data_IF_908296342553
#
_entry.id   IF_908296342553
#
_cell.length_a   1.000
_cell.length_b   1.000
_cell.length_c   1.000
_cell.angle_alpha   90.00
_cell.angle_beta   90.00
_cell.angle_gamma   90.00
#
_symmetry.space_group_name_H-M   'P 1'
#
loop_
_entity.id
_entity.type
_entity.pdbx_description
1 polymer ?
#
# COMPACT_ATOMS: atom_id res chain seq x y z
N UNK A 1 13.27 -17.13 36.23
CA UNK A 1 12.12 -16.45 36.43
C UNK A 1 12.84 -14.78 35.79
N UNK A 2 12.74 -14.37 34.91
CA UNK A 2 13.03 -13.22 34.39
C UNK A 2 12.44 -12.61 33.38
N UNK A 3 11.94 -11.37 33.91
CA UNK A 3 10.96 -10.20 33.09
C UNK A 3 10.62 -10.10 31.51
N UNK A 4 9.57 -10.67 31.45
CA UNK A 4 8.91 -10.60 30.35
C UNK A 4 8.48 -8.70 30.06
N UNK A 5 9.76 -8.23 29.70
CA UNK A 5 9.56 -6.71 29.66
C UNK A 5 8.75 -6.81 28.08
N UNK A 6 7.42 -6.80 28.20
CA UNK A 6 6.43 -6.18 27.50
C UNK A 6 6.97 -4.74 27.51
N UNK A 7 7.62 -3.90 26.94
CA UNK A 7 7.44 -2.73 26.52
C UNK A 7 6.72 -2.30 25.46
N UNK A 8 6.28 -1.49 25.62
CA UNK A 8 5.15 -0.56 24.54
C UNK A 8 6.07 0.13 23.60
N UNK A 9 7.14 -0.76 22.82
CA UNK A 9 7.77 -0.32 22.30
C UNK A 9 6.83 0.31 20.81
N UNK A 10 6.93 1.83 20.48
CA UNK A 10 6.72 2.28 19.48
C UNK A 10 8.11 2.04 18.43
N UNK A 11 8.07 0.61 18.31
CA UNK A 11 9.00 0.45 16.90
C UNK A 11 8.32 1.13 15.79
N UNK A 12 9.00 2.32 15.87
CA UNK A 12 8.85 3.33 14.43
C UNK A 12 10.10 2.03 13.95
N UNK A 13 10.03 0.64 13.32
CA UNK A 13 10.98 0.52 12.49
C UNK A 13 10.15 1.39 11.09
N UNK A 14 11.01 2.06 10.58
CA UNK A 14 9.99 3.17 9.89
C UNK A 14 9.97 2.41 8.60
N UNK A 15 8.62 1.95 8.52
CA UNK A 15 7.76 1.78 7.58
C UNK A 15 7.20 2.62 6.85
N UNK A 16 7.74 3.30 6.01
CA UNK A 16 7.18 4.20 5.28
C UNK A 16 5.83 3.92 4.09
N UNK A 17 4.94 4.22 4.70
CA UNK A 17 4.05 3.35 3.59
C UNK A 17 3.91 4.50 2.25
N UNK A 18 3.32 4.27 1.27
CA UNK A 18 2.42 4.66 0.23
C UNK A 18 1.68 5.82 0.85
N UNK A 19 1.02 5.93 2.30
CA UNK A 19 0.04 7.16 2.36
C UNK A 19 -1.00 5.99 1.85
N UNK A 20 -1.61 5.64 1.38
CA UNK A 20 -2.75 4.60 1.03
C UNK A 20 -3.29 3.61 2.27
N UNK A 21 -4.98 4.09 2.26
CA UNK A 21 -5.46 3.10 3.41
C UNK A 21 -6.27 2.36 2.11
N UNK A 22 -6.54 0.68 2.12
CA UNK A 22 -6.71 0.15 1.15
C UNK A 22 -7.91 -0.73 1.75
N UNK A 23 -8.49 -1.51 1.40
CA UNK A 23 -9.65 -2.56 1.86
C UNK A 23 -9.96 -3.80 1.19
N UNK A 24 -10.23 -4.21 1.52
CA UNK A 24 -10.29 -5.76 1.14
C UNK A 24 -11.75 -5.84 0.67
N UNK A 25 -12.42 -6.15 -0.40
CA UNK A 25 -13.51 -6.66 -0.52
C UNK A 25 -14.01 -7.49 -2.21
N UNK A 26 -14.37 -8.81 -1.59
CA UNK A 26 -14.54 -9.81 -2.45
C UNK A 26 -13.11 -10.31 -2.91
N UNK A 27 -11.74 -9.95 -2.29
CA UNK A 27 -10.61 -10.99 -3.07
C UNK A 27 -10.19 -9.77 -3.55
N UNK A 28 -10.80 -8.31 -3.62
CA UNK A 28 -10.06 -6.99 -4.74
C UNK A 28 -9.63 -6.19 -3.11
N UNK A 29 -8.67 -5.75 -3.41
CA UNK A 29 -8.33 -4.20 -2.85
C UNK A 29 -8.52 -3.29 -3.64
N UNK A 30 -9.41 -2.65 -2.74
CA UNK A 30 -9.59 -1.01 -3.45
C UNK A 30 -9.02 0.06 -2.34
N UNK A 31 -8.60 0.78 -3.29
CA UNK A 31 -8.08 2.27 -2.74
C UNK A 31 -9.24 3.15 -2.27
N UNK A 32 -9.47 3.10 -0.46
CA UNK A 32 -10.80 3.56 0.11
C UNK A 32 -10.26 5.26 0.31
N UNK A 33 -9.13 5.12 0.52
CA UNK A 33 -8.50 6.86 0.94
C UNK A 33 -6.90 7.10 0.70
N UNK A 34 -6.54 8.32 -0.05
CA UNK A 34 -4.85 8.50 0.20
C UNK A 34 -5.07 9.11 1.07
N UNK A 35 -3.49 9.36 1.60
CA UNK A 35 -3.22 10.07 2.62
C UNK A 35 -2.50 11.24 1.73
N UNK A 36 -2.87 12.96 1.67
CA UNK A 36 -2.32 13.89 1.14
C UNK A 36 -0.91 13.56 1.46
N UNK A 37 0.04 14.53 0.91
CA UNK A 37 1.43 13.75 1.12
C UNK A 37 2.34 12.78 1.06
N UNK A 38 1.22 11.47 1.27
CA UNK A 38 1.81 10.15 1.15
C UNK A 38 2.62 10.06 -0.84
N UNK A 39 3.24 8.96 -0.57
CA UNK A 39 4.14 8.45 -2.04
C UNK A 39 3.07 8.26 -3.34
N UNK A 40 1.37 7.82 -3.06
CA UNK A 40 1.11 7.41 -3.75
C UNK A 40 0.00 8.78 -4.09
N UNK A 41 -0.09 10.04 -3.11
CA UNK A 41 -0.72 11.62 -3.57
C UNK A 41 0.54 12.14 -4.34
N UNK A 42 1.56 11.61 -4.30
CA UNK A 42 2.92 12.50 -5.02
C UNK A 42 2.56 12.00 -6.32
N UNK A 43 2.43 10.77 -6.23
CA UNK A 43 2.48 10.38 -7.84
C UNK A 43 1.31 10.99 -8.78
N UNK A 44 0.27 11.23 -7.97
CA UNK A 44 -1.10 11.78 -8.32
C UNK A 44 -1.96 10.52 -9.26
N UNK A 45 -1.22 9.31 -9.50
CA UNK A 45 -1.78 8.68 -10.38
C UNK A 45 -2.47 7.59 -9.64
N UNK A 46 -2.77 7.18 -8.37
CA UNK A 46 -3.55 6.45 -7.97
C UNK A 46 -4.97 7.23 -6.72
N UNK A 47 -6.02 7.15 -6.89
CA UNK A 47 -7.44 7.70 -6.49
C UNK A 47 -8.11 6.98 -6.20
N UNK A 48 -8.83 7.58 -5.03
CA UNK A 48 -10.09 6.78 -4.09
C UNK A 48 -11.04 6.12 -5.42
N UNK A 49 -10.88 4.77 -5.11
CA UNK A 49 -12.14 4.22 -6.22
C UNK A 49 -11.30 3.08 -7.14
N UNK A 50 -9.95 3.19 -6.97
CA UNK A 50 -8.63 2.73 -7.65
C UNK A 50 -8.75 1.02 -7.07
N UNK A 51 -8.35 -0.04 -8.06
CA UNK A 51 -8.50 -1.37 -7.34
C UNK A 51 -7.04 -1.75 -7.45
N UNK A 52 -6.15 -2.23 -6.61
CA UNK A 52 -5.37 -2.54 -6.84
C UNK A 52 -4.91 -4.26 -7.56
N UNK A 53 -4.94 -4.27 -8.38
CA UNK A 53 -4.25 -5.71 -9.14
C UNK A 53 -3.49 -6.27 -8.90
N UNK A 54 -2.40 -5.54 -8.96
CA UNK A 54 -1.17 -6.42 -8.41
C UNK A 54 -0.03 -5.20 -7.78
N UNK A 55 0.78 -5.64 -7.24
CA UNK A 55 2.03 -4.93 -6.26
C UNK A 55 2.97 -5.53 -7.02
N UNK A 56 4.36 -4.93 -7.11
CA UNK A 56 5.89 -5.17 -7.69
C UNK A 56 5.76 -6.24 -8.45
N UNK A 57 4.51 -6.88 -9.31
CA UNK A 57 4.41 -7.81 -10.31
C UNK A 57 3.90 -9.28 -9.90
N UNK A 58 3.33 -9.03 -8.06
CA UNK A 58 2.48 -9.75 -7.45
C UNK A 58 1.53 -9.20 -7.41
N UNK A 59 0.40 -10.54 -7.89
CA UNK A 59 -1.36 -9.93 -7.99
C UNK A 59 -1.99 -10.10 -6.36
N UNK A 60 -2.54 -9.18 -6.50
CA UNK A 60 -2.96 -8.82 -5.13
C UNK A 60 -4.74 -9.64 -4.83
N UNK A 61 -4.97 -10.27 -5.78
CA UNK A 61 -6.49 -10.72 -6.41
C UNK A 61 -6.27 -11.95 -4.89
N UNK A 62 -7.24 -11.93 -4.13
CA UNK A 62 -7.36 -12.90 -2.59
C UNK A 62 -6.27 -12.47 -1.64
N UNK A 63 -5.40 -11.76 -1.81
CA UNK A 63 -4.65 -11.93 -0.51
C UNK A 63 -4.93 -10.41 0.29
N UNK A 64 -4.83 -10.68 1.65
CA UNK A 64 -5.49 -9.88 2.42
C UNK A 64 -4.53 -8.72 2.49
N UNK A 65 -5.46 -7.31 2.40
CA UNK A 65 -5.29 -6.04 3.00
C UNK A 65 -4.07 -5.67 3.83
N UNK A 66 -4.21 -6.41 4.67
CA UNK A 66 -2.89 -6.48 5.41
C UNK A 66 -1.55 -7.09 4.76
N UNK A 67 -1.50 -7.74 4.18
CA UNK A 67 -0.40 -8.41 3.21
C UNK A 67 -0.02 -7.34 2.29
N UNK A 68 -0.89 -6.90 1.50
CA UNK A 68 -1.10 -6.24 -0.04
C UNK A 68 -0.26 -4.57 1.14
N UNK A 69 -0.88 -4.17 2.14
CA UNK A 69 -0.52 -3.32 2.46
C UNK A 69 1.15 -3.27 2.98
N UNK A 70 1.49 -4.52 3.41
CA UNK A 70 3.18 -5.05 3.99
C UNK A 70 4.02 -4.79 2.14
N UNK A 71 3.46 -5.36 1.52
CA UNK A 71 4.03 -5.18 0.04
C UNK A 71 4.28 -3.67 -0.26
N UNK A 72 2.73 -2.83 0.12
CA UNK A 72 3.30 -1.40 -0.34
C UNK A 72 4.03 -0.79 0.68
N UNK A 73 4.16 -0.89 1.67
CA UNK A 73 4.49 -0.31 2.77
C UNK A 73 6.09 -0.99 3.27
N UNK A 74 6.63 -0.50 3.36
CA UNK A 74 8.43 -1.35 2.87
C UNK A 74 9.29 -0.19 3.41
N UNK A 75 10.75 -0.60 3.33
CA UNK A 75 11.69 0.36 3.66
C UNK A 75 11.59 1.80 3.03
N UNK A 76 11.98 2.81 3.34
CA UNK A 76 12.09 4.03 3.14
C UNK A 76 13.25 4.31 2.16
N UNK A 77 12.95 4.89 0.79
CA UNK A 77 13.77 5.02 -0.54
C UNK A 77 13.92 3.75 -1.54
N UNK A 78 13.30 2.53 -0.90
CA UNK A 78 12.43 1.83 -2.43
C UNK A 78 11.53 2.03 -2.89
N UNK A 79 11.27 1.90 -4.14
CA UNK A 79 10.29 1.64 -5.18
C UNK A 79 9.94 0.66 -5.07
N UNK A 80 8.28 1.05 -5.32
CA UNK A 80 7.38 -0.08 -5.24
C UNK A 80 6.29 -0.08 -7.06
N UNK A 81 6.39 -0.68 -7.37
CA UNK A 81 5.10 -0.79 -8.67
C UNK A 81 3.96 -1.24 -7.93
N UNK A 82 2.61 -0.64 -8.43
CA UNK A 82 1.54 -0.76 -7.98
C UNK A 82 0.58 -0.94 -9.36
N UNK A 83 -0.23 -1.93 -9.52
CA UNK A 83 -0.85 -2.06 -10.39
C UNK A 83 -2.31 -1.79 -10.21
N UNK A 84 -3.15 -0.67 -10.93
CA UNK A 84 -4.43 -0.29 -10.45
C UNK A 84 -5.16 0.12 -11.40
N UNK A 85 -6.52 -0.43 -11.63
CA UNK A 85 -7.38 -0.91 -12.09
C UNK A 85 -8.67 0.45 -12.15
N UNK A 86 -8.45 1.29 -12.93
CA UNK A 86 -9.44 2.48 -12.95
C UNK A 86 -10.94 2.08 -13.14
N UNK A 87 -11.87 2.03 -12.33
CA UNK A 87 -13.34 1.12 -11.75
C UNK A 87 -14.27 1.99 -12.88
N UNK A 88 -13.85 3.12 -13.76
CA UNK A 88 -14.64 3.75 -14.50
C UNK A 88 -13.98 3.40 -15.92
N UNK A 89 -13.13 2.83 -16.06
CA UNK A 89 -12.71 2.84 -17.44
C UNK A 89 -11.96 1.34 -17.85
N UNK A 90 -11.67 0.46 -16.84
CA UNK A 90 -11.21 -1.41 -16.80
C UNK A 90 -9.54 -1.25 -17.07
N UNK A 91 -9.09 0.14 -17.15
CA UNK A 91 -7.86 0.51 -17.50
C UNK A 91 -6.68 0.19 -16.33
N UNK A 92 -5.70 -0.97 -15.95
CA UNK A 92 -4.81 -0.91 -15.79
C UNK A 92 -3.86 -0.31 -15.58
N UNK A 93 -3.43 0.49 -14.62
CA UNK A 93 -1.86 1.31 -15.21
C UNK A 93 -0.55 1.09 -13.97
N UNK A 94 0.11 0.66 -14.39
CA UNK A 94 1.61 0.76 -13.43
C UNK A 94 2.23 2.04 -13.08
N UNK A 95 1.88 1.85 -11.47
CA UNK A 95 2.42 3.26 -11.42
C UNK A 95 3.88 2.76 -10.74
N UNK A 96 4.78 3.50 -10.21
CA UNK A 96 6.08 3.86 -9.48
C UNK A 96 5.96 4.85 -8.74
N UNK A 97 6.01 4.11 -7.30
CA UNK A 97 5.79 4.96 -6.49
C UNK A 97 7.46 5.04 -5.56
N UNK A 98 7.68 5.95 -5.09
CA UNK A 98 8.91 6.06 -4.14
C UNK A 98 8.45 6.19 -2.66
N UNK A 99 9.10 5.30 -1.87
CA UNK A 99 9.04 5.23 -0.34
C UNK A 99 9.75 6.24 0.23
N UNK A 100 8.94 7.57 0.39
CA UNK A 100 9.53 8.49 0.90
C UNK A 100 10.14 8.63 2.39
N UNK A 101 10.72 9.14 2.74
CA UNK A 101 11.74 8.30 4.17
C UNK A 101 11.18 10.12 5.23
#
# INVERSE_FOLDING_TARGET
>A
MEAHSQTDGLGASARCGCGVVLREYDGRIIVVLVRPGGAAAFSGKVAVGDEVSSVNGCTTAGMPASDVAHAIAGQPGSLVRLGLVHAGTGRSDGVWLMRMH
#
